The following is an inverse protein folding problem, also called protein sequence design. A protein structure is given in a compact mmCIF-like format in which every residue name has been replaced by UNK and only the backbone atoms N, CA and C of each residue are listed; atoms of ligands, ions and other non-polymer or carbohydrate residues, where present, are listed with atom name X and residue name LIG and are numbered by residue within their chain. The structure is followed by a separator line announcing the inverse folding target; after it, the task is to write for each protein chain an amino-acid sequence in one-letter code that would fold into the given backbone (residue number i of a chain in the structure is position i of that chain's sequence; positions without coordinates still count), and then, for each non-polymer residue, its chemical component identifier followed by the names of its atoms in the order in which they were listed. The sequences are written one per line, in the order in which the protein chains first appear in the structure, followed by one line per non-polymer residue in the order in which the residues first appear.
data_IF_622842309431
#
_entry.id   IF_622842309431
#
_cell.length_a   1.000
_cell.length_b   1.000
_cell.length_c   1.000
_cell.angle_alpha   90.00
_cell.angle_beta   90.00
_cell.angle_gamma   90.00
#
_symmetry.space_group_name_H-M   'P 1'
#
loop_
_entity.id
_entity.type
_entity.pdbx_description
1 polymer ?
#
# COMPACT_ATOMS: atom_id res chain seq x y z
N UNK A 1 1.28 33.64 21.69
CA UNK A 1 1.51 33.15 20.62
C UNK A 1 1.45 34.33 19.72
N UNK A 2 2.24 34.44 18.88
CA UNK A 2 2.29 36.00 17.99
C UNK A 2 1.21 35.77 16.75
N UNK A 3 0.49 36.61 16.55
CA UNK A 3 -0.47 36.48 15.64
C UNK A 3 0.19 36.35 14.20
N UNK A 4 -0.24 35.20 13.41
CA UNK A 4 0.70 35.29 12.18
C UNK A 4 -0.44 36.46 11.13
N UNK A 5 0.36 36.87 10.27
CA UNK A 5 -0.29 37.84 9.67
C UNK A 5 0.31 36.92 8.49
N UNK A 6 -0.99 37.25 7.45
CA UNK A 6 -0.99 36.81 6.04
C UNK A 6 0.37 37.45 4.70
N UNK A 7 1.25 36.74 4.57
CA UNK A 7 2.19 37.10 3.72
C UNK A 7 1.84 37.48 2.55
N UNK A 8 0.71 37.73 2.17
CA UNK A 8 0.14 38.23 1.08
C UNK A 8 -0.67 39.69 1.41
N UNK A 9 -0.47 40.52 2.08
CA UNK A 9 -0.97 41.60 2.74
C UNK A 9 0.40 42.73 2.11
N UNK A 10 0.22 43.11 1.15
CA UNK A 10 1.03 43.90 0.62
C UNK A 10 0.60 45.56 0.87
N UNK A 11 0.83 46.39 0.94
CA UNK A 11 0.51 48.03 1.61
C UNK A 11 -0.10 48.84 0.30
N UNK A 12 -0.49 48.14 -0.62
CA UNK A 12 -1.12 48.55 -1.96
C UNK A 12 -2.91 47.30 -1.82
N UNK A 13 -3.11 46.90 -1.06
CA UNK A 13 -4.06 45.85 -1.11
C UNK A 13 -5.29 46.23 -1.34
N UNK A 14 -6.10 46.08 -2.10
CA UNK A 14 -7.48 46.85 -2.32
C UNK A 14 -8.59 46.49 -1.19
N UNK A 15 -8.42 47.01 -0.54
CA UNK A 15 -9.41 47.05 0.81
C UNK A 15 -10.96 47.23 0.26
N UNK A 16 -12.26 45.86 0.63
CA UNK A 16 -13.53 46.50 0.60
C UNK A 16 -14.27 46.40 1.89
N UNK A 17 -14.91 47.32 1.77
CA UNK A 17 -15.59 47.18 3.62
C UNK A 17 -15.01 46.37 4.87
N UNK A 18 -13.23 46.70 5.06
CA UNK A 18 -12.11 46.59 5.38
C UNK A 18 -11.71 45.14 5.47
N UNK A 19 -12.46 44.50 4.40
CA UNK A 19 -12.09 42.50 4.27
C UNK A 19 -11.04 43.47 2.70
N UNK A 20 -10.29 42.62 3.33
CA UNK A 20 -8.73 42.50 1.95
C UNK A 20 -8.76 41.94 0.70
N UNK A 21 -9.05 42.15 -0.55
CA UNK A 21 -9.38 41.43 -1.66
C UNK A 21 -7.82 40.84 -1.93
N UNK A 22 -7.63 39.84 -1.36
CA UNK A 22 -6.19 38.97 -1.92
C UNK A 22 -7.00 38.56 -3.45
N UNK A 23 -5.63 37.95 -3.63
CA UNK A 23 -5.48 37.12 -5.17
C UNK A 23 -5.78 36.35 -5.05
N UNK A 24 -7.17 35.41 -5.82
CA UNK A 24 -7.40 34.24 -6.40
C UNK A 24 -7.46 33.54 -7.23
N UNK A 25 -6.79 31.97 -7.44
CA UNK A 25 -7.51 31.49 -8.38
C UNK A 25 -8.66 30.99 -8.80
N UNK A 26 -9.38 32.00 -9.59
CA UNK A 26 -10.50 31.32 -9.97
C UNK A 26 -10.46 31.42 -11.36
N UNK A 27 -11.44 30.68 -11.94
CA UNK A 27 -12.09 30.27 -13.10
C UNK A 27 -13.50 30.98 -13.46
N UNK A 28 -13.84 31.63 -12.30
CA UNK A 28 -15.23 32.52 -12.45
C UNK A 28 -14.65 34.20 -12.23
N UNK A 29 -15.70 34.89 -13.40
CA UNK A 29 -15.23 36.31 -12.81
C UNK A 29 -15.75 37.00 -11.61
N UNK A 30 -15.20 37.51 -10.66
CA UNK A 30 -14.95 38.43 -9.88
C UNK A 30 -14.46 39.40 -9.42
N UNK A 31 -14.82 40.48 -8.21
CA UNK A 31 -13.75 41.46 -8.08
C UNK A 31 -12.38 41.65 -7.53
N UNK A 32 -12.02 40.07 -7.45
CA UNK A 32 -10.84 40.00 -6.76
C UNK A 32 -9.92 39.99 -8.10
N UNK A 33 -8.29 40.57 -7.67
CA UNK A 33 -7.36 40.21 -8.60
C UNK A 33 -7.12 39.02 -8.60
N UNK A 34 -7.21 38.79 -10.76
CA UNK A 34 -6.26 37.73 -11.23
C UNK A 34 -5.01 37.64 -11.04
N UNK A 35 -4.05 36.24 -10.35
CA UNK A 35 -2.92 36.56 -10.42
C UNK A 35 -2.20 35.54 -11.70
N UNK A 36 -1.85 36.57 -12.49
CA UNK A 36 -0.96 37.01 -13.56
C UNK A 36 -0.16 35.66 -13.51
N UNK A 37 -0.11 34.37 -14.14
CA UNK A 37 1.35 33.23 -13.74
C UNK A 37 1.90 33.92 -14.27
N UNK A 38 3.12 34.97 -14.13
CA UNK A 38 4.46 35.27 -13.84
C UNK A 38 5.22 34.13 -13.35
N UNK A 39 6.44 33.67 -14.05
CA UNK A 39 7.44 32.59 -13.44
C UNK A 39 8.02 33.31 -12.34
N UNK A 40 8.03 33.28 -11.17
CA UNK A 40 8.55 33.91 -10.15
C UNK A 40 9.22 33.03 -9.39
N UNK A 41 10.23 32.10 -9.66
CA UNK A 41 11.22 31.18 -8.77
C UNK A 41 10.89 31.26 -6.96
N UNK A 42 10.27 30.87 -6.71
CA UNK A 42 10.26 30.71 -5.04
C UNK A 42 11.48 29.80 -4.41
N UNK A 43 12.13 30.55 -3.02
CA UNK A 43 13.13 29.63 -2.77
C UNK A 43 12.73 28.22 -1.68
N UNK A 44 11.42 27.89 -1.92
CA UNK A 44 11.18 26.60 -1.75
C UNK A 44 10.68 26.06 -2.77
N UNK A 45 11.59 24.99 -3.02
CA UNK A 45 11.17 24.40 -4.61
C UNK A 45 9.97 23.01 -4.07
N UNK A 46 8.13 23.83 -4.08
CA UNK A 46 7.84 22.64 -3.68
C UNK A 46 7.29 22.24 -5.34
N UNK A 47 7.75 22.18 -6.15
CA UNK A 47 7.11 21.53 -7.59
C UNK A 47 6.18 21.38 -7.13
N UNK A 48 4.69 21.45 -7.75
CA UNK A 48 3.58 20.65 -7.59
C UNK A 48 3.50 20.09 -8.38
N UNK A 49 4.34 18.85 -8.59
CA UNK A 49 4.35 17.76 -9.86
C UNK A 49 2.35 17.67 -10.09
N UNK A 50 1.99 18.03 -10.56
CA UNK A 50 0.72 17.53 -11.61
C UNK A 50 1.09 16.65 -12.26
N UNK A 51 1.31 15.34 -11.29
CA UNK A 51 1.33 13.88 -11.92
C UNK A 51 -0.28 13.63 -11.56
N UNK A 52 -1.20 13.02 -11.60
CA UNK A 52 -1.98 12.08 -10.81
C UNK A 52 -1.34 11.26 -10.23
N UNK A 53 -1.65 11.26 -8.23
CA UNK A 53 -1.16 10.35 -7.79
C UNK A 53 -0.97 9.18 -7.93
N UNK A 54 0.54 8.22 -8.74
CA UNK A 54 0.54 7.21 -9.19
C UNK A 54 0.63 6.09 -7.97
N UNK A 55 0.25 5.16 -7.92
CA UNK A 55 0.49 3.98 -6.88
C UNK A 55 1.96 4.00 -6.80
N UNK A 56 2.34 3.23 -5.73
CA UNK A 56 3.70 3.04 -5.44
C UNK A 56 4.22 1.46 -5.91
N UNK A 57 5.42 1.84 -6.68
CA UNK A 57 5.81 0.22 -6.91
C UNK A 57 6.63 0.24 -6.17
N UNK A 58 6.84 -1.65 -6.75
CA UNK A 58 8.42 -2.55 -5.70
C UNK A 58 9.72 -1.54 -6.50
N UNK A 59 10.79 -1.13 -5.81
CA UNK A 59 12.19 -1.09 -6.15
C UNK A 59 12.57 -1.96 -6.16
N UNK A 60 12.12 -3.52 -5.29
CA UNK A 60 13.53 -4.50 -5.10
C UNK A 60 13.62 -5.28 -6.30
N UNK A 61 13.82 -5.11 -7.64
CA UNK A 61 14.32 -5.84 -8.65
C UNK A 61 15.60 -5.88 -8.75
N UNK A 62 16.03 -6.49 -8.67
CA UNK A 62 17.36 -7.58 -9.29
C UNK A 62 17.40 -7.79 -10.41
N UNK A 63 18.46 -7.74 -10.95
CA UNK A 63 18.31 -8.26 -12.69
C UNK A 63 18.50 -9.99 -12.35
N UNK A 64 18.70 -10.12 -11.22
CA UNK A 64 19.49 -12.12 -11.20
C UNK A 64 18.24 -13.04 -10.46
N UNK A 65 17.17 -11.81 -10.17
CA UNK A 65 15.99 -12.35 -9.26
C UNK A 65 15.25 -13.49 -10.13
N UNK A 66 14.69 -14.36 -9.44
CA UNK A 66 14.24 -15.65 -9.73
C UNK A 66 13.05 -15.00 -10.27
N UNK A 67 12.16 -16.29 -11.13
CA UNK A 67 10.41 -15.78 -11.18
C UNK A 67 9.86 -17.37 -10.68
N UNK A 68 8.85 -17.03 -10.26
CA UNK A 68 7.79 -18.64 -10.30
C UNK A 68 6.50 -17.84 -11.01
N UNK A 69 6.02 -18.36 -11.96
CA UNK A 69 5.39 -17.68 -13.22
C UNK A 69 5.57 -16.67 -13.48
N UNK A 70 4.90 -15.86 -13.29
CA UNK A 70 5.18 -13.93 -13.71
C UNK A 70 6.10 -13.55 -12.52
N UNK A 71 5.83 -13.94 -11.34
CA UNK A 71 5.84 -13.38 -9.94
C UNK A 71 7.46 -13.17 -9.55
N UNK A 72 7.96 -12.29 -9.16
CA UNK A 72 9.58 -12.02 -8.55
C UNK A 72 9.53 -13.17 -7.13
N UNK A 73 10.18 -13.87 -7.31
CA UNK A 73 10.98 -14.72 -5.97
C UNK A 73 11.93 -14.20 -5.39
N UNK A 74 11.84 -13.26 -4.85
CA UNK A 74 12.38 -11.95 -4.05
C UNK A 74 12.40 -12.28 -2.71
N UNK A 75 13.58 -11.95 -1.99
CA UNK A 75 14.20 -12.87 -0.68
C UNK A 75 13.67 -12.41 0.26
N UNK A 76 13.40 -12.85 1.36
CA UNK A 76 12.61 -12.71 2.58
C UNK A 76 13.82 -12.71 4.03
N UNK A 77 13.56 -11.99 4.71
CA UNK A 77 13.94 -12.16 6.17
C UNK A 77 12.92 -12.68 6.96
N UNK A 78 12.69 -14.04 6.71
CA UNK A 78 11.52 -14.98 7.56
C UNK A 78 12.03 -16.47 8.30
N UNK A 79 11.98 -16.56 9.44
CA UNK A 79 11.87 -17.57 9.98
C UNK A 79 11.46 -19.10 9.20
N UNK A 80 10.28 -18.24 8.60
CA UNK A 80 9.28 -19.47 8.06
C UNK A 80 10.37 -20.70 6.76
N UNK A 81 9.96 -21.61 6.83
CA UNK A 81 10.57 -22.68 5.76
C UNK A 81 9.66 -22.19 4.63
N UNK A 82 10.44 -22.31 3.25
CA UNK A 82 10.03 -21.84 2.03
C UNK A 82 10.96 -21.71 0.63
N UNK A 83 10.76 -21.59 0.15
CA UNK A 83 11.42 -21.24 -1.09
C UNK A 83 12.18 -20.05 -1.48
N UNK A 84 12.11 -18.75 -0.80
CA UNK A 84 12.53 -17.82 -1.09
C UNK A 84 13.75 -17.23 -0.36
N UNK A 85 14.45 -16.70 -1.26
CA UNK A 85 16.42 -16.64 -0.66
C UNK A 85 16.08 -16.18 0.60
N UNK A 86 17.38 -16.46 1.09
CA UNK A 86 17.41 -15.83 2.60
C UNK A 86 17.75 -14.00 2.14
N UNK A 87 17.11 -13.51 2.71
CA UNK A 87 17.48 -11.71 2.31
C UNK A 87 18.39 -11.18 3.61
N UNK A 88 19.54 -10.53 2.97
CA UNK A 88 21.10 -9.78 3.53
C UNK A 88 20.63 -8.54 4.11
N UNK A 89 19.79 -7.84 3.00
CA UNK A 89 19.51 -6.31 3.57
C UNK A 89 18.03 -6.34 4.29
N UNK A 90 18.50 -5.16 5.46
CA UNK A 90 17.35 -5.02 6.50
C UNK A 90 16.22 -4.88 6.05
N UNK A 91 15.44 -4.31 4.83
CA UNK A 91 14.43 -4.21 3.80
C UNK A 91 14.18 -5.21 3.14
N UNK A 92 12.91 -6.22 3.21
CA UNK A 92 12.24 -6.89 1.72
C UNK A 92 11.41 -6.65 1.52
N UNK A 93 10.41 -7.14 0.71
CA UNK A 93 9.23 -6.81 -0.11
C UNK A 93 8.26 -6.90 0.66
N UNK A 94 8.24 -7.45 2.03
CA UNK A 94 7.11 -7.45 3.13
C UNK A 94 6.79 -5.81 3.90
N UNK A 95 8.08 -5.74 3.85
CA UNK A 95 8.46 -4.36 4.57
C UNK A 95 7.94 -3.08 3.92
N UNK A 96 8.35 -3.70 2.45
CA UNK A 96 7.59 -2.36 1.05
C UNK A 96 5.96 -2.11 0.96
N UNK A 97 5.77 -3.88 1.38
CA UNK A 97 3.81 -3.82 1.24
C UNK A 97 3.38 -3.36 2.29
N UNK A 98 3.70 -3.71 3.79
CA UNK A 98 3.42 -2.70 4.66
C UNK A 98 3.41 -0.99 5.01
N UNK A 99 4.71 -0.33 4.51
CA UNK A 99 5.02 1.23 4.08
C UNK A 99 4.31 1.51 3.00
N UNK A 100 4.40 0.63 1.95
CA UNK A 100 2.92 1.36 1.24
C UNK A 100 1.48 0.71 1.20
N UNK A 101 1.05 0.22 1.88
CA UNK A 101 -0.65 -0.57 2.26
C UNK A 101 -1.31 0.75 2.21
N UNK A 102 -0.53 1.35 3.59
CA UNK A 102 -1.92 2.77 3.36
C UNK A 102 -1.96 3.65 2.84
N UNK A 103 -1.45 4.01 1.23
CA UNK A 103 -1.46 4.48 0.15
C UNK A 103 -1.94 3.85 -0.68
N UNK A 104 -1.52 2.35 -1.07
CA UNK A 104 -1.76 1.50 -2.13
C UNK A 104 -3.42 0.89 -2.01
N UNK A 105 -3.86 1.09 -0.93
CA UNK A 105 -5.40 0.51 -0.89
C UNK A 105 -6.10 1.21 -1.26
N UNK A 106 -6.10 2.55 -1.49
CA UNK A 106 -7.07 3.58 -2.31
C UNK A 106 -7.03 3.59 -3.78
N UNK A 107 -5.57 3.00 -4.31
CA UNK A 107 -6.18 2.88 -5.93
C UNK A 107 -6.89 1.49 -6.53
N UNK A 108 -7.37 2.06 -7.34
CA UNK A 108 -8.22 1.23 -8.05
C UNK A 108 -7.69 0.86 -9.22
N UNK A 109 -6.68 1.89 -10.31
CA UNK A 109 -6.27 0.92 -10.91
C UNK A 109 -4.51 1.04 -10.82
N UNK A 110 -3.88 0.24 -11.10
CA UNK A 110 -2.35 -0.20 -10.87
C UNK A 110 -1.45 -0.66 -12.27
N UNK A 111 -1.08 0.33 -12.71
CA UNK A 111 0.12 -0.16 -13.59
C UNK A 111 1.00 -1.32 -13.29
N UNK A 112 1.59 -2.19 -13.78
CA UNK A 112 2.77 -3.34 -13.49
C UNK A 112 3.52 -3.14 -14.25
N UNK A 113 4.76 -2.40 -13.37
CA UNK A 113 5.81 -2.28 -14.04
C UNK A 113 6.97 -3.12 -13.86
N UNK A 114 7.30 -3.99 -13.38
CA UNK A 114 7.76 -5.53 -12.97
C UNK A 114 7.29 -6.71 -12.18
N UNK A 115 8.04 -7.65 -12.40
CA UNK A 115 7.47 -8.60 -11.82
C UNK A 115 7.38 -8.88 -10.36
N UNK A 116 8.33 -7.94 -9.46
CA UNK A 116 8.38 -7.48 -8.52
C UNK A 116 6.79 -6.64 -7.67
N UNK A 117 6.54 -6.28 -8.67
CA UNK A 117 4.71 -5.22 -8.65
C UNK A 117 3.52 -6.44 -8.38
N UNK A 118 4.01 -7.45 -8.98
CA UNK A 118 2.83 -9.02 -8.87
C UNK A 118 3.01 -9.38 -7.66
N UNK A 119 4.49 -9.24 -6.78
CA UNK A 119 4.50 -9.54 -5.31
C UNK A 119 4.05 -8.73 -4.90
N UNK A 120 4.29 -7.56 -4.50
CA UNK A 120 3.82 -6.60 -3.73
C UNK A 120 2.08 -6.05 -3.89
N UNK A 121 1.55 -6.65 -5.30
CA UNK A 121 0.04 -6.57 -5.11
C UNK A 121 -0.52 -7.77 -4.22
N UNK A 122 -0.12 -9.14 -4.24
CA UNK A 122 -0.13 -10.08 -3.79
C UNK A 122 -0.31 -9.94 -2.14
N UNK A 123 0.76 -9.43 -2.17
CA UNK A 123 0.86 -9.33 -0.18
C UNK A 123 0.24 -7.97 0.14
N UNK A 124 0.26 -6.92 -0.49
CA UNK A 124 -1.04 -6.15 -0.38
C UNK A 124 -2.63 -6.50 -0.25
N UNK A 125 -2.98 -7.23 -1.10
CA UNK A 125 -4.15 -7.93 -1.06
C UNK A 125 -4.44 -8.41 0.37
N UNK A 126 -3.37 -9.29 0.72
CA UNK A 126 -3.29 -10.22 1.72
C UNK A 126 -3.15 -9.72 3.24
N UNK A 127 -2.55 -8.33 3.17
CA UNK A 127 -2.77 -7.54 4.63
C UNK A 127 -3.81 -7.13 4.80
N UNK A 128 -5.19 -7.25 3.46
CA UNK A 128 -6.50 -6.56 3.64
C UNK A 128 -6.84 -7.61 4.15
N UNK A 129 -7.03 -9.18 3.85
CA UNK A 129 -7.71 -10.49 4.42
C UNK A 129 -7.05 -10.75 6.26
N UNK A 130 -5.77 -10.40 6.25
CA UNK A 130 -5.36 -10.46 7.83
C UNK A 130 -5.54 -9.10 8.88
N UNK A 131 -6.48 -8.18 7.83
CA UNK A 131 -7.28 -7.37 8.93
C UNK A 131 -8.32 -7.71 8.92
N UNK A 132 -9.17 -7.97 8.39
CA UNK A 132 -10.69 -8.48 8.64
C UNK A 132 -10.07 -9.74 9.82
N UNK A 133 -9.98 -10.49 10.09
CA UNK A 133 -9.43 -11.12 10.85
C UNK A 133 -9.28 -11.04 12.02
N UNK A 134 -7.96 -9.94 11.87
CA UNK A 134 -7.34 -9.29 13.14
C UNK A 134 -8.19 -8.20 13.89
N UNK A 135 -9.41 -7.78 13.42
CA UNK A 135 -10.28 -6.78 13.80
C UNK A 135 -11.25 -7.69 14.79
N UNK A 136 -11.40 -8.78 14.85
CA UNK A 136 -11.78 -9.70 15.63
C UNK A 136 -11.34 -10.10 16.87
N UNK A 137 -9.90 -9.70 16.77
CA UNK A 137 -8.92 -10.26 18.00
C UNK A 137 -9.28 -9.53 19.55
N UNK A 138 -8.72 -9.69 20.31
CA UNK A 138 -8.81 -9.42 21.56
C UNK A 138 -7.45 -9.14 22.58
N UNK A 139 -6.73 -10.07 21.59
CA UNK A 139 -4.93 -9.60 22.02
C UNK A 139 -4.21 -10.17 21.19
N UNK A 140 -2.92 -9.40 21.03
CA UNK A 140 -1.99 -10.01 20.14
C UNK A 140 -1.81 -11.59 20.18
N UNK A 141 -1.64 -12.15 21.26
CA UNK A 141 -0.99 -13.30 21.09
C UNK A 141 -2.46 -14.12 20.70
N UNK A 142 -3.67 -14.13 20.21
CA UNK A 142 -4.52 -14.41 19.94
C UNK A 142 -5.00 -13.97 18.26
N UNK A 143 -4.06 -12.87 17.97
CA UNK A 143 -3.97 -12.58 16.53
C UNK A 143 -2.79 -13.36 15.78
N UNK A 144 -2.04 -13.37 16.61
CA UNK A 144 -0.61 -14.49 15.99
C UNK A 144 -0.96 -15.69 15.50
N UNK A 145 -2.07 -16.28 16.64
CA UNK A 145 -2.56 -17.89 16.20
C UNK A 145 -3.52 -17.61 15.16
N UNK A 146 -4.01 -16.62 15.02
CA UNK A 146 -5.04 -16.38 13.69
C UNK A 146 -4.22 -16.04 12.61
N UNK A 147 -3.34 -15.68 12.41
CA UNK A 147 -2.31 -15.34 11.42
C UNK A 147 -1.90 -16.93 11.03
N UNK A 148 -1.01 -17.26 11.68
CA UNK A 148 -0.48 -18.85 11.69
C UNK A 148 -1.62 -19.26 11.04
N UNK A 149 -2.70 -19.70 11.35
CA UNK A 149 -3.89 -20.03 10.79
C UNK A 149 -4.01 -19.75 9.48
N UNK A 150 -4.34 -18.57 9.28
CA UNK A 150 -4.40 -17.93 8.25
C UNK A 150 -3.81 -18.31 7.16
N UNK A 151 -2.03 -17.92 7.41
CA UNK A 151 -1.10 -18.41 6.83
C UNK A 151 -1.09 -20.00 6.18
N UNK A 152 -1.37 -20.61 6.94
CA UNK A 152 -1.82 -22.11 6.19
C UNK A 152 -2.94 -22.76 5.54
N UNK A 153 -4.12 -21.91 5.54
CA UNK A 153 -5.05 -21.49 4.83
C UNK A 153 -5.04 -21.77 3.27
N UNK A 154 -5.78 -23.13 2.48
CA UNK A 154 -5.42 -22.68 1.36
C UNK A 154 -6.42 -21.58 0.56
N UNK A 155 -5.23 -20.67 -0.23
CA UNK A 155 -5.86 -20.05 -0.84
C UNK A 155 -5.65 -20.49 -2.30
N UNK A 156 -6.64 -19.75 -2.92
CA UNK A 156 -6.67 -19.90 -4.76
C UNK A 156 -5.09 -19.42 -5.44
N UNK A 157 -4.76 -20.00 -5.93
CA UNK A 157 -3.87 -19.46 -6.97
C UNK A 157 -4.12 -19.12 -7.90
N UNK A 158 -2.87 -18.26 -8.83
CA UNK A 158 -2.64 -18.02 -10.51
C UNK A 158 -2.96 -19.24 -11.03
N UNK A 159 -4.73 -19.31 -12.21
CA UNK A 159 -5.31 -20.67 -13.37
C UNK A 159 -6.29 -21.00 -12.20
N UNK A 160 -6.16 -21.36 -11.03
CA UNK A 160 -7.66 -21.70 -10.35
C UNK A 160 -8.69 -20.53 -9.90
N UNK A 161 -10.07 -21.64 -9.89
CA UNK A 161 -11.29 -20.36 -10.28
C UNK A 161 -11.45 -20.17 -8.64
N UNK A 162 -11.38 -18.87 -8.39
CA UNK A 162 -11.36 -17.81 -7.34
C UNK A 162 -10.27 -16.84 -7.49
N UNK A 163 -8.67 -17.23 -7.91
CA UNK A 163 -8.04 -15.75 -8.01
C UNK A 163 -8.70 -14.80 -8.12
N UNK A 164 -8.33 -13.73 -8.03
CA UNK A 164 -9.22 -12.77 -8.50
C UNK A 164 -8.33 -11.85 -9.66
N UNK A 165 -7.52 -12.23 -9.89
CA UNK A 165 -6.44 -11.32 -11.23
C UNK A 165 -5.56 -12.34 -11.63
N UNK A 166 -6.53 -13.44 -12.37
CA UNK A 166 -6.18 -14.40 -13.30
C UNK A 166 -5.35 -13.73 -14.50
N UNK A 167 -6.24 -12.52 -14.89
CA UNK A 167 -5.71 -11.98 -16.55
C UNK A 167 -4.49 -11.46 -15.94
N UNK A 168 -4.07 -10.91 -15.21
CA UNK A 168 -2.63 -10.46 -15.01
C UNK A 168 -1.57 -11.38 -14.21
N UNK A 169 -1.74 -12.10 -13.98
CA UNK A 169 -0.94 -13.66 -13.28
C UNK A 169 -0.82 -14.78 -14.05
N UNK A 170 0.34 -15.37 -14.54
CA UNK A 170 0.41 -16.44 -14.93
C UNK A 170 0.50 -17.94 -13.89
N UNK A 171 -0.48 -18.45 -14.64
CA UNK A 171 -0.74 -20.03 -14.01
C UNK A 171 0.64 -21.09 -13.94
N UNK A 172 0.88 -21.59 -12.96
CA UNK A 172 2.19 -22.68 -13.31
C UNK A 172 2.29 -23.65 -14.15
N UNK A 173 3.15 -23.53 -15.08
CA UNK A 173 3.49 -24.31 -16.33
C UNK A 173 3.28 -25.70 -16.07
N UNK A 174 4.00 -25.92 -14.67
CA UNK A 174 4.79 -27.44 -14.40
C UNK A 174 4.26 -27.87 -13.27
N UNK A 175 3.94 -28.91 -12.51
CA UNK A 175 3.72 -29.34 -11.29
C UNK A 175 4.66 -28.91 -10.15
N UNK A 176 6.03 -29.19 -10.53
CA UNK A 176 6.76 -28.48 -9.63
C UNK A 176 7.01 -26.88 -9.45
N UNK A 177 6.64 -26.24 -10.22
CA UNK A 177 6.28 -24.70 -10.41
C UNK A 177 4.55 -24.20 -9.49
N UNK A 178 4.09 -25.30 -9.81
CA UNK A 178 2.72 -25.09 -8.98
C UNK A 178 3.29 -25.15 -7.54
N UNK A 179 3.87 -26.31 -6.84
CA UNK A 179 4.56 -26.47 -5.39
C UNK A 179 5.09 -25.64 -5.18
N UNK A 180 6.09 -24.81 -6.38
CA UNK A 180 7.07 -23.92 -5.40
C UNK A 180 6.33 -22.67 -5.20
N UNK A 181 5.40 -22.61 -6.14
CA UNK A 181 4.02 -21.43 -6.23
C UNK A 181 3.53 -21.26 -4.58
N UNK A 182 3.06 -22.57 -4.72
CA UNK A 182 2.02 -23.00 -3.69
C UNK A 182 3.08 -22.64 -1.84
N UNK A 183 4.05 -22.82 -2.10
CA UNK A 183 5.10 -22.89 -0.93
C UNK A 183 5.68 -21.62 -0.83
N UNK A 184 5.92 -20.72 -1.86
CA UNK A 184 6.28 -19.55 -1.84
C UNK A 184 5.30 -18.37 -0.98
N UNK A 185 3.83 -18.34 -1.97
CA UNK A 185 2.82 -17.71 -1.34
C UNK A 185 2.56 -18.15 -0.33
N UNK A 186 2.53 -19.43 0.64
CA UNK A 186 2.39 -19.89 1.92
C UNK A 186 3.55 -19.01 3.04
N UNK A 187 4.71 -19.18 2.67
CA UNK A 187 5.59 -18.64 3.55
C UNK A 187 5.60 -16.67 3.54
N UNK A 188 4.99 -16.33 1.98
CA UNK A 188 4.87 -14.35 2.27
C UNK A 188 3.60 -14.58 3.47
N UNK A 189 2.69 -15.36 2.94
CA UNK A 189 1.58 -15.31 4.25
C UNK A 189 2.07 -14.85 5.65
N UNK A 190 2.92 -16.10 5.65
CA UNK A 190 3.20 -16.40 7.13
C UNK A 190 4.06 -14.89 7.76
N UNK A 191 4.69 -14.59 7.13
CA UNK A 191 5.85 -14.07 7.35
C UNK A 191 5.31 -12.23 7.41
N UNK A 192 4.36 -12.33 6.74
CA UNK A 192 3.17 -11.02 6.55
C UNK A 192 2.46 -10.73 7.78
N UNK A 193 1.66 -11.77 7.96
CA UNK A 193 0.78 -11.64 9.39
C UNK A 193 1.63 -12.14 10.35
N UNK A 194 2.51 -12.11 10.44
CA UNK A 194 3.48 -12.15 11.60
C UNK A 194 4.13 -10.78 11.97
N UNK A 195 4.41 -10.31 11.04
CA UNK A 195 4.34 -8.66 10.92
C UNK A 195 3.97 -7.70 10.68
N UNK A 196 2.80 -8.04 10.57
CA UNK A 196 1.62 -7.52 10.92
C UNK A 196 1.05 -7.41 12.39
N UNK A 197 0.71 -8.04 12.95
CA UNK A 197 0.49 -8.36 14.17
C UNK A 197 1.01 -7.45 14.73
N UNK A 198 2.28 -7.26 14.76
CA UNK A 198 3.58 -6.29 15.52
C UNK A 198 2.84 -4.98 15.70
N UNK A 199 2.51 -4.64 14.28
CA UNK A 199 1.99 -2.97 13.66
C UNK A 199 0.33 -2.95 13.87
N UNK A 200 -0.46 -3.73 14.13
CA UNK A 200 -2.02 -3.76 14.22
C UNK A 200 -1.87 -3.58 15.97
N UNK A 201 -1.43 -4.02 16.73
CA UNK A 201 -1.61 -4.22 18.23
C UNK A 201 -0.89 -3.28 19.14
N UNK A 202 -1.67 -2.17 19.59
CA UNK A 202 -1.32 -1.07 20.36
C UNK A 202 -0.37 -2.47 21.62
N UNK A 203 0.77 -1.75 22.15
CA UNK A 203 1.64 -2.49 23.20
C UNK A 203 1.01 -1.99 24.32
N UNK A 204 0.51 -1.04 24.53
CA UNK A 204 -0.15 -1.03 25.84
C UNK A 204 -1.64 -1.15 25.82
N UNK A 205 -2.46 -1.72 25.09
CA UNK A 205 -3.61 -2.16 25.20
C UNK A 205 -3.80 -3.41 24.70
N UNK A 206 -3.20 -4.29 24.04
CA UNK A 206 -3.24 -5.23 23.69
C UNK A 206 -4.54 -5.21 22.37
N UNK A 207 -5.39 -4.31 21.81
CA UNK A 207 -6.19 -4.06 21.09
C UNK A 207 -5.74 -4.02 19.95
N UNK A 208 -6.77 -3.89 18.32
CA UNK A 208 -6.37 -3.73 17.13
C UNK A 208 -6.38 -2.12 17.25
N UNK A 209 -5.43 -1.97 16.56
CA UNK A 209 -5.55 -0.33 16.62
C UNK A 209 -6.47 0.26 15.61
N UNK A 210 -7.02 1.33 15.71
CA UNK A 210 -7.98 2.04 14.96
C UNK A 210 -7.59 2.77 13.63
N UNK A 211 -6.43 2.39 13.40
CA UNK A 211 -5.78 3.44 12.38
C UNK A 211 -5.15 2.42 11.66
N UNK A 212 -5.53 1.23 11.85
CA UNK A 212 -5.20 -0.15 10.85
C UNK A 212 -6.66 -0.72 10.80
N UNK A 213 -7.53 -0.81 11.56
CA UNK A 213 -8.75 -1.94 11.62
C UNK A 213 -9.97 -0.42 10.23
N UNK A 214 -9.27 0.70 10.32
CA UNK A 214 -10.27 1.74 9.35
C UNK A 214 -9.80 1.33 8.16
N UNK A 215 -9.00 0.84 7.44
CA UNK A 215 -9.21 0.08 5.97
C UNK A 215 -9.81 -1.80 5.85
N UNK A 216 -10.18 -2.25 6.90
CA UNK A 216 -11.21 -3.20 6.26
C UNK A 216 -12.18 -3.29 5.06
N UNK A 217 -12.62 -2.06 5.48
CA UNK A 217 -13.50 -2.52 4.07
C UNK A 217 -13.26 -1.44 3.00
N UNK A 218 -12.03 -1.11 2.51
CA UNK A 218 -10.87 -0.85 1.48
C UNK A 218 -10.87 -2.04 0.83
N UNK A 219 -10.66 -2.41 -0.30
CA UNK A 219 -10.48 -3.13 -1.43
C UNK A 219 -9.51 -2.28 -2.50
N UNK A 220 -8.10 -2.94 -2.12
CA UNK A 220 -6.74 -2.83 -3.43
C UNK A 220 -7.29 -3.11 -4.67
N UNK A 221 -7.65 -2.16 -5.80
CA UNK A 221 -8.43 -2.90 -7.00
C UNK A 221 -9.85 -3.37 -7.14
N UNK A 222 -10.07 -2.56 -6.18
CA UNK A 222 -11.98 -3.84 -6.03
C UNK A 222 -11.43 -4.89 -6.46
N UNK A 223 -10.66 -5.54 -5.90
CA UNK A 223 -10.08 -7.31 -5.65
C UNK A 223 -9.97 -7.55 -4.35
N UNK A 224 -10.22 -8.62 -3.72
CA UNK A 224 -10.32 -9.68 -2.85
C UNK A 224 -9.28 -10.96 -2.57
N UNK A 225 -9.02 -11.52 -2.15
CA UNK A 225 -8.55 -12.44 -2.12
C UNK A 225 -9.38 -14.12 -1.34
N UNK A 226 -10.46 -13.75 -0.49
CA UNK A 226 -11.89 -14.25 0.07
C UNK A 226 -12.69 -13.76 -0.87
N UNK A 227 -13.59 -14.43 -1.09
CA UNK A 227 -14.84 -14.30 -2.13
C UNK A 227 -15.26 -13.08 -1.49
N UNK A 228 -16.50 -12.69 -1.99
CA UNK A 228 -18.05 -11.84 -1.52
C UNK A 228 -18.47 -12.55 -0.45
N UNK A 229 -18.01 -12.16 0.47
CA UNK A 229 -19.39 -12.90 1.92
C UNK A 229 -18.34 -13.56 2.90
N UNK A 230 -16.67 -13.72 2.92
CA UNK A 230 -16.55 -14.47 4.07
C UNK A 230 -14.90 -13.74 5.17
#
# INVERSE_FOLDING_TARGET
MPAYHSSLMDPDTKLVGNMALLPLRSQFKGPAPRESESQGSFPFGFKASSQPADAYHSSLMDPDTKLVGNMALLPLRSQFKGPAPRETKDTDIVDEAIYYFKANVFFKNYEIKNEADRTLIYITLYISECLKKLQKCNSRSQGEKEMYTLGITNFPIPGEPGFPLNAIYAKPANKQEDEVMRAYLQQLRQETGLRLCEKVFDPQNDKPSKWWTCFVKRQFMNKSLSGPGQ
#
